data_IF_498231328814
#
_entry.id   IF_498231328814
#
_cell.length_a   1.000
_cell.length_b   1.000
_cell.length_c   1.000
_cell.angle_alpha   90.00
_cell.angle_beta   90.00
_cell.angle_gamma   90.00
#
_symmetry.space_group_name_H-M   'P 1'
#
loop_
_entity.id
_entity.type
_entity.pdbx_description
1 polymer ?
#
# COMPACT_ATOMS: atom_id res chain seq x y z
N UNK A 1 -1.78 -1.21 12.01
CA UNK A 1 -2.54 -0.69 10.52
C UNK A 1 -2.18 0.82 9.59
N UNK A 2 -0.75 0.63 8.29
CA UNK A 2 -0.99 1.91 7.83
C UNK A 2 -1.65 2.09 6.86
N UNK A 3 -2.00 3.03 6.61
CA UNK A 3 -2.77 3.93 5.12
C UNK A 3 -1.47 4.13 4.54
N UNK A 4 -1.88 3.93 2.90
CA UNK A 4 -1.54 3.89 1.80
C UNK A 4 -2.06 4.27 0.69
N UNK A 5 -1.44 5.09 -0.18
CA UNK A 5 -1.95 5.54 -1.47
C UNK A 5 -1.23 4.90 -2.44
N UNK A 6 -1.76 4.66 -3.98
CA UNK A 6 -0.87 4.23 -5.05
C UNK A 6 -0.81 5.68 -5.85
N UNK A 7 0.10 5.84 -6.72
CA UNK A 7 0.43 6.82 -7.49
C UNK A 7 -0.48 6.47 -8.40
N UNK A 8 -0.55 5.45 -9.46
CA UNK A 8 -1.59 4.80 -10.67
C UNK A 8 -2.38 3.40 -9.69
N UNK A 9 -3.74 3.40 -10.89
CA UNK A 9 -4.37 2.23 -11.24
C UNK A 9 -3.51 0.82 -11.04
N UNK A 10 -3.00 1.09 -12.77
CA UNK A 10 -2.26 -0.32 -12.51
C UNK A 10 -1.63 -0.71 -11.37
N UNK A 11 -0.63 0.52 -10.54
CA UNK A 11 0.47 -0.07 -9.62
C UNK A 11 -0.37 -0.96 -8.33
N UNK A 12 -1.82 -0.32 -7.93
CA UNK A 12 -2.91 -0.24 -6.90
C UNK A 12 -3.30 -1.56 -7.50
N UNK A 13 -3.94 -1.98 -8.53
CA UNK A 13 -4.58 -3.99 -8.83
C UNK A 13 -2.83 -4.51 -8.66
N UNK A 14 -2.04 -4.44 -9.22
CA UNK A 14 -0.49 -5.33 -8.84
C UNK A 14 -0.35 -5.41 -7.50
N UNK A 15 -0.48 -4.22 -6.53
CA UNK A 15 -0.11 -4.47 -5.12
C UNK A 15 -1.30 -4.93 -4.62
N UNK A 16 -2.59 -4.93 -4.63
CA UNK A 16 -3.88 -5.40 -4.26
C UNK A 16 -3.81 -7.04 -4.68
N UNK A 17 -3.35 -7.39 -5.87
CA UNK A 17 -3.40 -8.76 -6.62
C UNK A 17 -2.35 -9.64 -5.44
N UNK A 18 -1.21 -8.57 -5.18
CA UNK A 18 -0.10 -9.44 -4.43
C UNK A 18 -0.24 -9.58 -2.42
N UNK A 19 -1.29 -8.79 -2.13
CA UNK A 19 -1.85 -8.84 -0.75
C UNK A 19 -2.59 -9.52 -0.63
N UNK A 20 -4.21 -9.26 -1.61
CA UNK A 20 -5.03 -10.50 -1.77
C UNK A 20 -4.06 -11.78 -1.17
N UNK A 21 -4.90 -12.56 -0.04
CA UNK A 21 -4.75 -13.43 0.01
C UNK A 21 -3.52 -13.93 1.13
N UNK A 22 -2.60 -12.99 1.49
CA UNK A 22 -1.57 -12.80 2.33
C UNK A 22 -1.65 -12.07 3.32
N UNK A 23 -2.17 -11.14 3.02
CA UNK A 23 -2.62 -9.66 4.11
C UNK A 23 -3.90 -9.10 4.27
N UNK A 24 -4.21 -9.27 5.37
CA UNK A 24 -5.70 -8.39 5.45
C UNK A 24 -5.54 -7.07 5.36
N UNK A 25 -5.68 -6.37 4.26
CA UNK A 25 -6.07 -5.21 3.89
C UNK A 25 -7.37 -4.65 3.49
N UNK A 26 -7.72 -3.72 4.01
CA UNK A 26 -8.90 -2.76 3.80
C UNK A 26 -9.00 -1.29 3.14
N UNK A 27 -9.71 -1.47 1.79
CA UNK A 27 -10.05 -0.36 1.24
C UNK A 27 -11.00 0.81 1.75
N UNK A 28 -10.83 1.81 1.93
CA UNK A 28 -11.73 2.82 2.85
C UNK A 28 -12.52 3.55 1.21
N UNK A 29 -13.42 4.01 1.86
CA UNK A 29 -13.87 4.57 0.79
C UNK A 29 -13.46 5.81 0.56
N UNK A 30 -12.42 6.48 0.55
CA UNK A 30 -11.70 7.49 0.36
C UNK A 30 -10.78 7.32 -0.99
N UNK A 31 -10.66 6.07 -1.13
CA UNK A 31 -9.52 5.33 -2.10
C UNK A 31 -8.04 5.25 -1.36
N UNK A 32 -8.26 4.98 -0.12
CA UNK A 32 -6.99 4.93 0.58
C UNK A 32 -7.29 3.40 1.03
N UNK A 33 -5.90 2.72 0.96
CA UNK A 33 -5.64 1.07 1.41
C UNK A 33 -5.28 1.05 2.58
N UNK A 34 -5.96 0.60 3.47
CA UNK A 34 -5.14 0.24 4.87
C UNK A 34 -4.36 -1.15 4.95
N UNK A 35 -3.73 -1.27 5.00
CA UNK A 35 -2.06 -2.32 4.98
C UNK A 35 -1.76 -2.40 6.51
N UNK A 36 -1.39 -3.90 6.91
CA UNK A 36 -0.58 -3.88 7.67
C UNK A 36 1.21 -3.50 7.56
N UNK A 37 2.02 -3.25 8.47
CA UNK A 37 3.72 -2.98 7.97
C UNK A 37 3.88 -3.98 7.85
N UNK A 38 3.66 -4.94 7.51
CA UNK A 38 4.22 -6.27 7.03
C UNK A 38 4.09 -6.33 5.61
N UNK A 39 2.77 -5.83 5.13
CA UNK A 39 2.14 -5.57 3.61
C UNK A 39 3.15 -4.56 2.84
N UNK A 40 3.68 -3.57 3.75
CA UNK A 40 4.44 -2.63 3.30
C UNK A 40 5.86 -2.81 3.14
N UNK A 41 6.47 -3.70 3.69
CA UNK A 41 7.60 -4.45 3.51
C UNK A 41 7.85 -5.26 2.35
N UNK A 42 6.68 -6.30 2.21
CA UNK A 42 6.10 -7.22 1.12
C UNK A 42 6.55 -6.02 -0.56
N UNK A 43 5.51 -5.32 -0.58
CA UNK A 43 5.63 -4.05 -1.59
C UNK A 43 6.83 -3.72 -1.72
N UNK A 44 7.65 -3.16 -0.67
CA UNK A 44 9.42 -2.72 -0.76
C UNK A 44 10.13 -3.63 -1.67
N UNK A 45 9.71 -4.96 -1.62
CA UNK A 45 10.41 -6.07 -1.64
C UNK A 45 9.95 -6.23 -3.07
N UNK A 46 8.97 -6.04 -3.39
CA UNK A 46 8.22 -6.37 -4.81
C UNK A 46 8.60 -5.35 -5.70
N UNK A 47 9.29 -3.89 -5.45
CA UNK A 47 9.32 -2.81 -5.99
C UNK A 47 8.16 -2.42 -6.52
N UNK A 48 6.98 -2.54 -5.59
CA UNK A 48 5.89 -1.27 -6.12
C UNK A 48 5.93 -0.50 -5.35
N UNK A 49 5.78 0.90 -6.25
CA UNK A 49 5.93 1.56 -5.53
C UNK A 49 4.22 2.42 -4.47
N UNK A 50 4.64 2.92 -3.61
CA UNK A 50 3.36 3.34 -2.53
C UNK A 50 3.20 4.51 -2.18
N UNK A 51 2.34 5.39 -1.62
CA UNK A 51 2.77 6.31 -0.55
C UNK A 51 2.32 6.12 0.62
N UNK A 52 2.51 6.57 1.59
CA UNK A 52 1.99 6.28 3.00
C UNK A 52 1.25 7.55 3.47
N UNK A 53 -0.10 7.76 3.60
CA UNK A 53 -1.14 8.38 3.71
C UNK A 53 -0.27 9.56 4.59
N UNK A 54 -0.71 10.76 4.05
CA UNK A 54 -1.29 12.32 4.33
C UNK A 54 0.56 12.97 4.65
N UNK A 55 1.69 12.50 4.50
CA UNK A 55 2.76 13.12 4.86
C UNK A 55 3.71 12.37 4.15
N UNK A 56 4.52 12.87 3.18
CA UNK A 56 6.21 12.56 2.30
C UNK A 56 6.60 11.95 3.75
N UNK A 57 6.81 10.99 4.01
CA UNK A 57 8.06 10.58 4.80
C UNK A 57 9.92 10.53 4.30
N UNK A 58 9.77 12.11 4.24
CA UNK A 58 10.99 11.97 4.19
C UNK A 58 12.12 11.86 4.86
N UNK A 59 12.53 10.85 5.30
CA UNK A 59 13.15 10.44 6.70
C UNK A 59 14.79 11.27 6.31
N UNK A 60 14.86 12.22 7.22
CA UNK A 60 15.87 12.78 7.40
C UNK A 60 16.59 11.74 7.66
#
# INVERSE_FOLDING_TARGET
MITITFADRETEKHALAFLIGRFSGRVLRSGEHLVPEAALKALANQNIPFSVGGKKSINR
#
